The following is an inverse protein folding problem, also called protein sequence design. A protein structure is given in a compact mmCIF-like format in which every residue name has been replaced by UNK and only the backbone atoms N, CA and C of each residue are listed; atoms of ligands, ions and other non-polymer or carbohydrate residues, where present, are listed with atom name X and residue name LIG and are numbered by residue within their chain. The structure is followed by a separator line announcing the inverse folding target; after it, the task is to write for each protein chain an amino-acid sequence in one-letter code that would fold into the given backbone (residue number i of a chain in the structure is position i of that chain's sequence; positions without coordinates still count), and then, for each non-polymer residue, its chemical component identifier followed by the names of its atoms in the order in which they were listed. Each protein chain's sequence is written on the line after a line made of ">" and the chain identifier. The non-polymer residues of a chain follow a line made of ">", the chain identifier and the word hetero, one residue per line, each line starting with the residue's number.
data_IF_838099325670
#
_entry.id   IF_838099325670
#
_cell.length_a   1.000
_cell.length_b   1.000
_cell.length_c   1.000
_cell.angle_alpha   90.00
_cell.angle_beta   90.00
_cell.angle_gamma   90.00
#
_symmetry.space_group_name_H-M   'P 1'
#
loop_
_entity.id
_entity.type
_entity.pdbx_description
1 polymer ?
#
# COMPACT_ATOMS: atom_id res chain seq x y z
N UNK A 1 19.80 -19.62 44.74
CA UNK A 1 19.66 -17.67 44.09
C UNK A 1 18.77 -17.93 42.94
N UNK A 2 17.91 -16.63 42.89
CA UNK A 2 16.67 -16.03 41.99
C UNK A 2 17.28 -15.86 41.38
N UNK A 3 16.74 -16.03 39.85
CA UNK A 3 16.76 -15.77 38.50
C UNK A 3 16.78 -14.11 38.41
N UNK A 4 17.97 -13.01 37.72
CA UNK A 4 17.47 -11.84 37.70
C UNK A 4 16.60 -11.42 36.75
N UNK A 5 16.22 -10.17 36.53
CA UNK A 5 15.10 -9.66 35.54
C UNK A 5 15.75 -9.98 34.28
N UNK A 6 17.42 -9.90 33.88
CA UNK A 6 17.69 -9.94 33.15
C UNK A 6 18.19 -11.14 32.69
N UNK A 7 18.61 -12.23 33.27
CA UNK A 7 18.71 -13.61 33.06
C UNK A 7 17.58 -13.86 32.75
N UNK A 8 16.24 -13.90 33.20
CA UNK A 8 14.94 -14.52 33.15
C UNK A 8 14.33 -13.39 31.48
N UNK A 9 14.64 -12.79 30.67
CA UNK A 9 14.63 -12.22 29.62
C UNK A 9 15.48 -12.87 28.47
N UNK A 10 16.66 -12.86 29.08
CA UNK A 10 17.21 -13.73 27.78
C UNK A 10 17.38 -15.18 27.73
N UNK A 11 17.11 -15.70 29.22
CA UNK A 11 16.40 -17.12 28.71
C UNK A 11 15.21 -17.38 27.89
N UNK A 12 14.33 -15.70 28.33
CA UNK A 12 12.90 -16.18 26.84
C UNK A 12 13.74 -16.11 25.62
N UNK A 13 14.45 -14.71 25.17
CA UNK A 13 15.25 -14.95 23.61
C UNK A 13 15.78 -16.17 23.31
N UNK A 14 16.40 -16.53 24.11
CA UNK A 14 16.98 -18.44 23.73
C UNK A 14 16.07 -19.01 23.68
N UNK A 15 14.87 -19.45 24.40
CA UNK A 15 13.35 -20.27 23.78
C UNK A 15 13.01 -20.12 23.03
N UNK A 16 12.24 -18.61 22.65
CA UNK A 16 12.51 -18.35 21.35
C UNK A 16 12.93 -18.47 20.14
N UNK A 17 14.14 -18.55 20.24
CA UNK A 17 14.60 -18.98 18.99
C UNK A 17 15.10 -20.28 18.72
N UNK A 18 14.72 -21.40 20.16
CA UNK A 18 14.23 -22.38 19.83
C UNK A 18 13.28 -22.64 19.41
N UNK A 19 12.36 -22.00 19.14
CA UNK A 19 10.90 -22.23 18.74
C UNK A 19 10.38 -22.66 19.91
N UNK A 20 10.30 -22.38 21.15
CA UNK A 20 9.56 -22.70 22.38
C UNK A 20 8.57 -21.21 22.92
N UNK A 21 7.58 -21.41 22.46
CA UNK A 21 6.96 -20.02 22.46
C UNK A 21 6.33 -20.55 24.19
N UNK A 22 5.68 -21.20 24.71
CA UNK A 22 5.61 -21.51 25.70
C UNK A 22 6.33 -21.10 26.92
N UNK A 23 7.56 -21.91 26.61
CA UNK A 23 9.10 -21.20 27.51
C UNK A 23 9.31 -19.91 27.25
N UNK A 24 9.38 -19.27 26.71
CA UNK A 24 9.28 -17.88 26.41
C UNK A 24 8.59 -17.17 27.15
N UNK A 25 7.01 -17.36 26.91
CA UNK A 25 6.44 -16.54 27.58
C UNK A 25 6.46 -16.95 29.09
N UNK A 26 6.51 -17.92 29.34
CA UNK A 26 6.42 -18.35 31.16
C UNK A 26 7.48 -17.43 31.16
N UNK A 27 8.66 -17.38 30.68
CA UNK A 27 9.93 -16.18 31.15
C UNK A 27 9.75 -15.24 31.75
N UNK A 28 9.19 -14.64 30.14
CA UNK A 28 8.63 -13.54 30.13
C UNK A 28 7.43 -12.88 31.35
N UNK A 29 6.53 -13.90 31.80
CA UNK A 29 5.54 -13.43 32.75
C UNK A 29 6.68 -13.55 34.20
N UNK A 30 7.42 -14.40 34.73
CA UNK A 30 8.22 -14.47 35.92
C UNK A 30 9.16 -13.82 36.07
N UNK A 31 9.41 -12.64 34.84
CA UNK A 31 10.53 -11.44 34.68
C UNK A 31 9.78 -10.22 35.45
N UNK A 32 8.19 -10.51 34.49
CA UNK A 32 7.33 -9.03 35.30
C UNK A 32 7.18 -9.49 36.68
N UNK A 33 6.93 -10.29 37.09
CA UNK A 33 6.99 -10.57 38.33
C UNK A 33 7.81 -10.62 39.39
N UNK A 34 8.93 -10.62 39.09
CA UNK A 34 10.28 -9.90 39.70
C UNK A 34 10.53 -8.83 39.71
N UNK A 35 9.80 -7.56 38.61
CA UNK A 35 10.36 -6.86 38.68
C UNK A 35 9.41 -6.31 39.59
N UNK A 36 8.40 -6.48 40.01
CA UNK A 36 6.89 -5.81 40.81
C UNK A 36 7.63 -6.31 41.99
N UNK A 37 8.02 -7.50 42.50
CA UNK A 37 8.44 -7.85 43.78
C UNK A 37 9.65 -6.83 44.20
N UNK A 38 10.59 -6.65 43.40
CA UNK A 38 11.85 -5.97 43.77
C UNK A 38 11.06 -4.58 43.43
N UNK A 39 10.06 -3.83 43.34
CA UNK A 39 9.44 -2.81 42.67
C UNK A 39 8.62 -2.66 44.52
N UNK A 40 7.96 -3.50 44.70
CA UNK A 40 7.03 -3.73 46.04
C UNK A 40 7.87 -3.46 46.96
N UNK A 41 9.19 -4.32 47.68
CA UNK A 41 10.26 -4.29 48.40
C UNK A 41 11.05 -2.68 48.22
N UNK A 42 11.24 -1.87 47.18
CA UNK A 42 11.31 -0.39 47.05
C UNK A 42 10.40 0.60 47.62
N UNK A 43 8.83 0.64 47.44
CA UNK A 43 7.55 0.97 47.23
C UNK A 43 7.31 1.18 49.11
N UNK A 44 7.83 0.35 50.61
CA UNK A 44 7.97 1.05 51.51
C UNK A 44 8.00 1.62 51.72
N UNK A 45 8.83 2.85 51.12
CA UNK A 45 9.05 4.43 51.06
C UNK A 45 8.21 4.78 50.09
N UNK A 46 7.06 5.15 50.33
CA UNK A 46 6.39 6.78 49.71
C UNK A 46 6.36 6.63 48.21
N UNK A 47 5.19 6.42 47.49
CA UNK A 47 5.33 6.82 46.27
C UNK A 47 4.30 8.51 46.33
N UNK A 48 4.78 9.44 45.75
CA UNK A 48 4.06 9.90 45.62
C UNK A 48 2.70 9.98 44.64
N UNK A 49 1.44 11.07 45.23
CA UNK A 49 0.25 10.92 44.27
C UNK A 49 0.77 11.98 42.66
N UNK A 50 0.95 11.39 41.87
CA UNK A 50 0.93 11.87 40.36
C UNK A 50 2.06 11.59 39.57
N UNK A 51 2.68 10.32 40.19
CA UNK A 51 4.27 9.89 38.95
C UNK A 51 2.62 9.23 38.19
N UNK A 52 3.82 8.93 37.06
CA UNK A 52 3.05 8.15 35.45
C UNK A 52 3.91 6.70 36.05
N UNK A 53 3.14 5.70 35.63
CA UNK A 53 3.11 4.15 35.58
C UNK A 53 4.73 3.97 35.65
N UNK A 54 5.61 3.30 36.31
CA UNK A 54 7.13 2.83 36.53
C UNK A 54 6.86 2.89 35.33
N UNK A 55 7.89 2.76 34.07
CA UNK A 55 8.78 1.96 32.86
C UNK A 55 8.44 0.09 32.93
N UNK A 56 8.41 -0.36 31.96
CA UNK A 56 8.43 -1.89 32.14
C UNK A 56 9.94 -2.05 32.06
N UNK A 57 10.47 -2.91 32.83
CA UNK A 57 11.76 -3.01 32.80
C UNK A 57 12.84 -1.98 32.70
N UNK A 58 12.79 -0.58 33.56
CA UNK A 58 13.41 0.15 33.41
C UNK A 58 14.72 0.37 34.11
N UNK A 59 15.33 -0.59 34.42
CA UNK A 59 16.71 -1.21 35.11
C UNK A 59 17.54 -1.74 34.59
N UNK A 60 16.45 -2.58 33.05
CA UNK A 60 17.31 -3.14 31.82
C UNK A 60 18.11 -2.56 31.16
N UNK A 61 19.55 -2.95 30.33
CA UNK A 61 20.09 -2.33 29.94
C UNK A 61 20.81 -2.94 28.76
N UNK A 62 20.27 -4.65 29.37
CA UNK A 62 21.29 -5.36 28.08
C UNK A 62 19.73 -5.59 26.58
N UNK A 63 20.79 -5.42 25.86
CA UNK A 63 19.98 -5.11 24.60
C UNK A 63 19.14 -6.89 24.08
N UNK A 64 19.49 -7.46 23.70
CA UNK A 64 18.72 -8.95 24.23
C UNK A 64 17.75 -9.34 25.04
N UNK A 65 17.50 -8.79 25.98
CA UNK A 65 16.89 -8.87 27.23
C UNK A 65 15.78 -7.79 27.22
N UNK A 66 16.08 -6.42 26.66
CA UNK A 66 15.11 -5.35 26.10
C UNK A 66 14.25 -5.86 24.46
N UNK A 67 15.02 -6.59 23.65
CA UNK A 67 14.56 -6.80 22.59
C UNK A 67 13.12 -7.73 22.90
N UNK A 68 14.10 -8.74 23.67
CA UNK A 68 13.02 -9.80 23.91
C UNK A 68 11.58 -9.29 24.71
N UNK A 69 12.00 -8.40 25.39
CA UNK A 69 10.57 -7.52 25.94
C UNK A 69 10.12 -7.09 25.37
N UNK A 70 10.42 -6.34 24.03
CA UNK A 70 9.66 -5.74 23.46
C UNK A 70 9.04 -6.68 22.48
N UNK A 71 9.42 -7.95 22.23
CA UNK A 71 8.42 -8.69 21.55
C UNK A 71 7.57 -9.30 21.94
N UNK A 72 7.64 -9.86 23.22
CA UNK A 72 6.82 -10.71 24.52
C UNK A 72 5.63 -9.37 24.37
N UNK A 73 6.01 -8.10 24.44
CA UNK A 73 5.20 -6.98 24.74
C UNK A 73 4.28 -7.02 23.38
N UNK A 74 4.72 -6.68 22.59
CA UNK A 74 4.12 -6.87 21.26
C UNK A 74 2.95 -8.00 20.98
N UNK A 75 3.42 -9.22 21.43
CA UNK A 75 2.70 -10.18 21.11
C UNK A 75 1.22 -10.22 22.02
N UNK A 76 1.33 -9.64 23.03
CA UNK A 76 0.28 -9.55 24.18
C UNK A 76 -0.82 -8.40 24.00
N UNK A 77 -0.35 -7.76 22.39
CA UNK A 77 -1.13 -6.25 22.24
C UNK A 77 -0.68 -5.24 23.08
N UNK A 78 0.16 -5.29 23.58
CA UNK A 78 0.78 -3.98 24.93
C UNK A 78 1.70 -3.53 23.81
N UNK A 79 1.72 -2.14 24.52
CA UNK A 79 2.53 -0.84 23.23
C UNK A 79 4.26 -1.08 23.66
N UNK A 80 4.65 -1.71 22.82
CA UNK A 80 6.16 -2.53 22.64
C UNK A 80 7.32 -1.41 22.08
N UNK A 81 7.11 -0.10 21.80
CA UNK A 81 7.60 1.08 21.52
C UNK A 81 8.79 1.81 22.27
N UNK A 82 8.79 2.14 23.63
CA UNK A 82 9.49 2.19 24.96
C UNK A 82 10.70 1.33 25.09
N UNK A 83 10.35 -0.10 24.81
CA UNK A 83 11.77 -1.04 24.90
C UNK A 83 12.19 -1.25 23.51
N UNK A 84 11.62 -1.50 22.79
CA UNK A 84 11.93 -1.40 21.09
C UNK A 84 12.93 -0.61 20.98
N UNK A 85 12.81 0.93 21.21
CA UNK A 85 13.50 1.86 21.17
C UNK A 85 14.51 1.65 21.95
N UNK A 86 14.51 1.39 22.68
CA UNK A 86 15.39 1.43 24.20
C UNK A 86 16.66 0.12 23.63
N UNK A 87 15.79 -1.29 23.13
CA UNK A 87 16.74 -2.35 22.35
C UNK A 87 17.65 -1.84 21.46
N UNK A 88 16.78 -1.60 20.41
CA UNK A 88 17.86 -0.34 19.40
C UNK A 88 19.19 0.19 19.81
N UNK A 89 19.01 1.08 20.27
CA UNK A 89 19.69 2.06 21.03
C UNK A 89 20.83 1.43 21.79
N UNK A 90 20.46 0.12 22.52
CA UNK A 90 21.76 -0.74 23.42
C UNK A 90 22.66 -1.10 22.25
N UNK A 91 21.84 -1.71 20.91
CA UNK A 91 22.37 -2.69 19.98
C UNK A 91 23.41 -1.38 18.78
N UNK A 92 22.96 -0.01 18.87
CA UNK A 92 24.49 0.62 18.80
C UNK A 92 25.53 1.08 19.00
N UNK A 93 25.48 0.44 20.24
CA UNK A 93 27.21 0.91 20.61
C UNK A 93 27.27 -1.11 20.93
N UNK A 94 26.78 -1.72 20.51
CA UNK A 94 27.48 -3.10 20.35
C UNK A 94 27.63 -3.69 19.19
N UNK A 95 28.05 -4.66 18.63
CA UNK A 95 28.70 -5.16 17.44
C UNK A 95 28.26 -5.87 16.62
N UNK A 96 28.23 -4.67 14.86
CA UNK A 96 27.12 -5.86 14.41
C UNK A 96 26.30 -6.97 14.43
N UNK A 97 25.20 -7.33 14.64
CA UNK A 97 24.53 -9.25 14.16
C UNK A 97 23.23 -9.48 13.71
N UNK A 98 23.10 -9.81 13.33
CA UNK A 98 21.78 -10.29 12.93
C UNK A 98 20.73 -9.87 13.77
N UNK A 99 20.69 -10.32 15.36
CA UNK A 99 19.78 -9.54 16.13
C UNK A 99 19.49 -8.38 16.25
N UNK A 100 20.38 -7.13 16.12
CA UNK A 100 20.39 -5.91 16.18
C UNK A 100 19.91 -5.66 14.87
N UNK A 101 20.23 -6.20 13.52
CA UNK A 101 19.10 -6.00 12.88
C UNK A 101 17.92 -6.34 12.88
N UNK A 102 17.37 -7.41 13.12
CA UNK A 102 16.03 -7.43 13.24
C UNK A 102 15.20 -6.87 14.22
N UNK A 103 16.38 -6.51 15.24
CA UNK A 103 15.52 -5.63 16.16
C UNK A 103 15.35 -4.15 15.62
N UNK A 104 15.93 -3.81 14.97
CA UNK A 104 15.97 -2.26 14.06
C UNK A 104 14.61 -2.70 13.32
N UNK A 105 14.47 -3.61 12.27
CA UNK A 105 13.28 -4.32 11.93
C UNK A 105 11.92 -3.95 12.72
N UNK A 106 12.35 -4.92 13.22
CA UNK A 106 11.12 -4.77 14.61
C UNK A 106 10.37 -3.46 14.94
N UNK A 107 11.36 -2.49 15.50
CA UNK A 107 11.47 -1.58 15.89
C UNK A 107 10.39 -0.51 14.35
N UNK A 108 11.01 -0.78 13.76
CA UNK A 108 10.52 -0.30 12.21
C UNK A 108 8.91 -0.60 11.68
N UNK A 109 8.95 -2.01 12.25
CA UNK A 109 7.11 -2.15 11.94
C UNK A 109 6.27 -2.17 13.31
N UNK A 110 6.91 -1.96 14.69
CA UNK A 110 6.22 -1.21 15.49
C UNK A 110 5.76 0.48 15.28
N UNK A 111 7.04 0.93 14.58
CA UNK A 111 6.57 2.42 14.29
C UNK A 111 5.99 2.28 13.42
N UNK A 112 5.33 2.04 12.06
CA UNK A 112 4.55 1.97 11.36
C UNK A 112 2.99 1.43 11.44
N UNK A 113 3.18 0.77 12.52
CA UNK A 113 1.79 0.10 13.41
C UNK A 113 1.37 1.27 14.13
N UNK A 114 2.11 2.51 14.55
CA UNK A 114 1.98 3.51 15.31
C UNK A 114 1.48 4.62 14.69
N UNK A 115 1.60 4.50 12.88
CA UNK A 115 1.65 5.69 11.94
C UNK A 115 2.49 6.46 12.29
N UNK A 116 3.82 6.18 12.42
CA UNK A 116 5.47 6.54 12.49
C UNK A 116 5.62 6.72 11.16
N UNK A 117 5.31 6.29 10.39
CA UNK A 117 6.29 6.42 8.88
C UNK A 117 7.81 6.60 8.78
N UNK A 118 7.45 8.17 8.94
CA UNK A 118 9.35 8.25 8.74
C UNK A 118 9.99 7.80 9.16
N UNK A 119 9.43 7.75 11.29
CA UNK A 119 10.62 7.10 11.85
C UNK A 119 10.87 5.39 12.00
N UNK A 120 9.71 5.10 10.96
CA UNK A 120 10.06 3.65 10.22
C UNK A 120 10.65 3.22 9.34
N UNK A 121 10.48 4.10 8.54
CA UNK A 121 11.73 4.34 7.63
C UNK A 121 13.00 4.54 7.69
N UNK A 122 13.19 5.41 8.96
CA UNK A 122 15.06 5.61 9.14
C UNK A 122 15.70 4.33 10.42
N UNK A 123 14.36 3.46 10.56
CA UNK A 123 14.47 2.21 11.72
C UNK A 123 15.04 1.11 10.66
N UNK A 124 14.58 1.07 9.24
CA UNK A 124 14.75 -0.26 7.97
C UNK A 124 16.15 0.32 7.58
N UNK A 125 16.27 1.86 7.51
CA UNK A 125 17.74 2.39 7.22
C UNK A 125 18.45 1.44 8.33
N UNK A 126 18.54 1.47 9.25
CA UNK A 126 19.63 1.45 10.29
C UNK A 126 19.70 -0.13 10.07
N UNK A 127 18.42 -1.06 10.00
CA UNK A 127 18.77 -2.10 9.77
C UNK A 127 19.09 -2.78 8.69
N UNK A 128 19.20 -1.73 7.41
CA UNK A 128 20.32 -1.78 6.35
C UNK A 128 21.43 -2.08 6.54
N UNK A 129 21.78 -1.01 7.58
CA UNK A 129 23.25 -0.87 7.79
C UNK A 129 24.09 -1.53 8.04
N UNK A 130 23.01 -2.27 9.22
CA UNK A 130 23.41 -3.58 10.09
C UNK A 130 23.73 -4.87 9.22
N UNK A 131 23.16 -4.94 8.37
CA UNK A 131 22.83 -6.35 7.33
C UNK A 131 24.64 -5.79 6.26
N UNK A 132 24.88 -4.64 6.00
CA UNK A 132 25.93 -4.11 5.29
C UNK A 132 26.95 -4.40 5.79
N UNK A 133 26.68 -4.31 7.22
CA UNK A 133 28.16 -4.47 8.28
C UNK A 133 28.18 -5.38 8.37
N UNK A 134 27.66 -6.78 8.10
CA UNK A 134 27.93 -8.28 8.57
C UNK A 134 28.56 -8.87 7.04
N UNK A 135 27.99 -8.17 6.02
CA UNK A 135 27.90 -8.71 4.57
C UNK A 135 27.36 -10.13 4.69
N UNK A 136 27.31 -10.53 2.82
CA UNK A 136 26.70 -11.87 2.91
C UNK A 136 24.73 -11.25 3.25
N UNK A 137 24.52 -10.53 3.45
CA UNK A 137 23.43 -10.74 3.66
C UNK A 137 22.38 -9.38 2.73
N UNK A 138 23.16 -9.49 1.65
CA UNK A 138 22.24 -8.74 0.30
C UNK A 138 20.95 -8.77 0.17
N UNK A 139 20.49 -9.70 0.43
CA UNK A 139 18.81 -10.23 0.22
C UNK A 139 18.18 -9.08 1.46
N UNK A 140 18.54 -9.50 2.66
CA UNK A 140 17.78 -8.40 3.55
C UNK A 140 18.11 -7.20 3.71
N UNK A 141 19.33 -6.59 3.07
CA UNK A 141 19.72 -5.56 3.35
C UNK A 141 19.14 -4.87 1.97
N UNK A 142 19.01 -5.42 0.98
CA UNK A 142 17.63 -5.14 0.01
C UNK A 142 16.62 -4.98 0.46
N UNK A 143 15.74 -5.87 1.21
CA UNK A 143 14.07 -5.75 1.79
C UNK A 143 14.21 -4.97 2.62
N UNK A 144 15.31 -4.44 3.48
CA UNK A 144 15.27 -3.32 4.64
C UNK A 144 15.04 -2.14 3.91
N UNK A 145 15.83 -1.49 2.53
CA UNK A 145 15.89 -0.40 2.43
C UNK A 145 14.77 -0.14 1.41
N UNK A 146 14.06 -1.39 0.57
CA UNK A 146 12.88 -1.62 0.27
C UNK A 146 11.58 -1.11 1.10
N UNK A 147 11.63 -1.85 2.49
CA UNK A 147 10.51 -1.31 3.34
C UNK A 147 10.56 0.34 4.03
N UNK A 148 12.02 0.50 4.09
CA UNK A 148 12.43 1.88 4.43
C UNK A 148 11.41 2.56 3.03
N UNK A 149 12.10 2.48 2.29
CA UNK A 149 11.33 3.16 0.54
C UNK A 149 9.98 3.30 0.71
N UNK A 150 8.77 2.25 1.14
CA UNK A 150 7.39 1.91 1.73
C UNK A 150 7.47 2.99 2.24
N UNK A 151 7.60 2.50 3.73
CA UNK A 151 7.35 3.95 4.52
C UNK A 151 7.86 5.49 4.14
N UNK A 152 9.13 5.66 3.64
CA UNK A 152 9.00 6.79 3.42
C UNK A 152 7.68 7.65 2.49
N UNK A 153 7.43 6.67 1.19
CA UNK A 153 5.98 7.40 0.64
C UNK A 153 4.50 7.09 1.43
N UNK A 154 4.48 6.24 1.93
CA UNK A 154 3.52 6.20 3.00
C UNK A 154 3.89 7.61 4.13
N UNK A 155 4.90 8.30 4.75
CA UNK A 155 4.99 9.43 5.00
C UNK A 155 5.14 10.65 4.29
N UNK A 156 4.67 10.31 2.56
CA UNK A 156 4.98 11.31 1.89
C UNK A 156 5.85 11.93 1.66
N UNK A 157 7.28 11.07 1.91
CA UNK A 157 8.50 11.82 1.27
C UNK A 157 9.26 10.90 0.43
N UNK A 158 8.42 11.36 -0.96
CA UNK A 158 8.84 10.38 -2.61
C UNK A 158 9.84 10.95 -2.98
N UNK A 159 10.71 11.78 -2.41
CA UNK A 159 12.21 11.85 -2.65
C UNK A 159 12.99 10.82 -1.88
N UNK A 160 12.68 10.82 -0.43
CA UNK A 160 13.55 10.07 0.45
C UNK A 160 12.75 8.56 -0.09
N UNK A 161 11.68 8.37 -0.13
CA UNK A 161 11.10 7.00 -0.95
C UNK A 161 12.12 6.53 -2.07
N UNK A 162 12.09 7.22 -3.42
CA UNK A 162 12.90 6.61 -4.22
C UNK A 162 14.74 6.85 -3.80
N UNK A 163 15.09 7.52 -2.91
CA UNK A 163 16.52 6.87 -2.80
C UNK A 163 16.50 5.78 -2.02
N UNK A 164 15.89 5.49 -1.81
CA UNK A 164 15.48 4.57 -0.25
C UNK A 164 15.51 3.04 -1.20
N UNK A 165 14.76 3.52 -2.33
CA UNK A 165 14.34 1.96 -3.33
C UNK A 165 15.92 1.91 -4.83
N UNK A 166 16.15 3.22 -4.90
CA UNK A 166 17.40 3.13 -5.83
C UNK A 166 18.44 2.49 -5.03
N UNK A 167 18.45 2.77 -3.49
CA UNK A 167 19.75 1.95 -2.42
C UNK A 167 19.23 0.62 -2.79
N UNK A 168 18.56 -0.02 -2.83
CA UNK A 168 17.73 -1.07 -2.64
C UNK A 168 18.09 -1.99 -3.74
N UNK A 169 18.28 -1.34 -4.82
CA UNK A 169 18.77 -2.14 -6.04
C UNK A 169 19.86 -2.29 -6.28
N UNK A 170 21.18 -1.67 -4.98
CA UNK A 170 22.50 -2.18 -5.13
C UNK A 170 22.68 -3.62 -4.48
N UNK A 171 22.30 -4.01 -3.51
CA UNK A 171 22.61 -5.37 -3.27
C UNK A 171 21.66 -6.08 -3.61
N UNK A 172 20.27 -5.68 -3.99
CA UNK A 172 19.55 -6.58 -5.24
C UNK A 172 20.47 -7.36 -6.31
N UNK A 173 21.19 -6.06 -6.88
CA UNK A 173 22.47 -6.95 -8.04
C UNK A 173 23.15 -8.21 -8.08
N UNK A 174 23.06 -8.52 -6.34
CA UNK A 174 24.01 -9.94 -5.99
C UNK A 174 22.76 -10.94 -6.33
N UNK A 175 21.43 -10.75 -6.06
CA UNK A 175 20.68 -11.96 -6.26
C UNK A 175 20.86 -12.32 -7.82
N UNK A 176 20.09 -13.45 -8.44
CA UNK A 176 20.04 -13.50 -9.47
C UNK A 176 18.80 -12.76 -10.27
N UNK A 177 19.50 -12.72 -11.93
CA UNK A 177 18.92 -11.93 -12.78
C UNK A 177 17.85 -11.44 -12.85
N UNK A 178 17.02 -12.58 -12.62
CA UNK A 178 15.24 -13.06 -12.56
C UNK A 178 14.94 -13.02 -10.77
N UNK A 179 14.86 -12.34 -10.34
CA UNK A 179 14.65 -12.57 -8.96
C UNK A 179 13.46 -11.84 -8.78
N UNK A 180 12.18 -11.85 -8.09
CA UNK A 180 10.64 -11.64 -7.46
C UNK A 180 10.99 -10.53 -6.73
N UNK A 181 11.76 -10.20 -6.11
CA UNK A 181 12.04 -9.00 -4.79
C UNK A 181 12.97 -7.99 -5.91
N UNK A 182 13.87 -8.51 -6.59
CA UNK A 182 14.51 -7.55 -7.45
C UNK A 182 13.35 -6.87 -8.30
N UNK A 183 12.45 -7.43 -8.69
CA UNK A 183 11.57 -6.86 -9.83
C UNK A 183 10.59 -6.11 -9.04
N UNK A 184 10.28 -6.51 -7.63
CA UNK A 184 9.40 -5.66 -6.63
C UNK A 184 9.47 -4.23 -6.65
N UNK A 185 11.07 -4.70 -5.93
CA UNK A 185 11.85 -2.83 -5.82
C UNK A 185 11.70 -1.84 -7.05
N UNK A 186 12.20 -2.65 -8.07
CA UNK A 186 11.87 -1.82 -9.02
C UNK A 186 10.67 -1.23 -9.88
N UNK A 187 9.56 -2.28 -9.55
CA UNK A 187 8.15 -2.00 -9.42
C UNK A 187 7.56 -0.78 -8.40
N UNK A 188 7.94 -0.73 -7.19
CA UNK A 188 7.87 0.00 -6.08
C UNK A 188 8.52 1.66 -6.68
N UNK A 189 9.99 1.21 -7.17
CA UNK A 189 10.31 2.67 -7.91
C UNK A 189 10.03 3.58 -8.69
N UNK A 190 9.35 2.51 -9.83
CA UNK A 190 8.88 3.28 -11.25
C UNK A 190 7.39 3.75 -10.48
N UNK A 191 6.70 3.30 -9.17
CA UNK A 191 5.44 3.84 -8.50
C UNK A 191 5.51 5.16 -7.77
N UNK A 192 6.55 5.19 -7.24
CA UNK A 192 7.29 6.70 -6.28
C UNK A 192 7.31 7.38 -7.25
N UNK A 193 8.42 7.14 -8.06
CA UNK A 193 8.54 7.65 -9.84
C UNK A 193 7.16 8.79 -10.52
N UNK A 194 6.44 7.99 -10.27
CA UNK A 194 5.49 8.45 -11.00
C UNK A 194 4.47 9.27 -10.53
N UNK A 195 4.19 8.96 -9.09
CA UNK A 195 3.66 9.95 -7.90
C UNK A 195 4.40 11.03 -7.34
N UNK A 196 5.54 10.93 -7.96
CA UNK A 196 6.66 12.32 -7.81
C UNK A 196 6.66 13.00 -9.02
N UNK A 197 5.80 12.93 -9.35
CA UNK A 197 5.93 13.31 -11.14
C UNK A 197 6.85 13.12 -11.90
N UNK A 198 8.03 12.48 -11.94
CA UNK A 198 9.26 11.78 -12.46
C UNK A 198 8.79 11.16 -14.21
N UNK A 199 7.64 11.70 -14.11
CA UNK A 199 7.08 10.59 -15.68
C UNK A 199 8.05 9.80 -16.37
N UNK A 200 8.88 10.78 -17.13
CA UNK A 200 9.87 10.04 -18.17
C UNK A 200 10.99 8.91 -17.36
N UNK A 201 10.87 9.22 -16.21
CA UNK A 201 12.05 8.05 -15.04
C UNK A 201 11.26 6.55 -15.04
N UNK A 202 9.93 6.90 -14.55
CA UNK A 202 9.14 6.15 -14.17
C UNK A 202 8.15 4.88 -15.31
N UNK A 203 8.27 6.51 -16.59
CA UNK A 203 7.54 5.40 -17.73
C UNK A 203 8.75 4.65 -18.22
N UNK A 204 10.10 4.38 -18.20
CA UNK A 204 11.05 3.58 -18.43
C UNK A 204 11.42 2.34 -17.94
N UNK A 205 11.36 2.77 -16.29
CA UNK A 205 11.27 1.87 -14.92
C UNK A 205 10.29 1.01 -15.01
N UNK A 206 8.89 1.52 -15.77
CA UNK A 206 7.76 0.31 -16.00
C UNK A 206 7.97 -0.54 -16.85
N UNK A 207 8.62 -0.38 -18.18
CA UNK A 207 9.03 -0.60 -19.33
C UNK A 207 10.05 -2.13 -19.24
N UNK A 208 10.83 -1.29 -18.34
CA UNK A 208 11.89 -2.49 -17.75
C UNK A 208 11.18 -4.02 -16.84
N UNK A 209 10.34 -3.43 -15.96
CA UNK A 209 9.35 -4.08 -15.25
C UNK A 209 8.31 -5.11 -15.66
N UNK A 210 7.73 -4.47 -16.77
CA UNK A 210 6.81 -5.14 -17.37
C UNK A 210 7.38 -6.71 -18.90
N UNK A 211 8.54 -6.10 -18.80
CA UNK A 211 9.62 -7.37 -19.76
C UNK A 211 9.85 -8.28 -18.50
N UNK A 212 10.19 -8.11 -17.42
CA UNK A 212 10.31 -9.06 -16.56
C UNK A 212 9.27 -9.73 -16.32
N UNK A 213 8.55 -9.21 -15.45
CA UNK A 213 7.34 -10.16 -15.10
C UNK A 213 6.96 -10.63 -16.83
N UNK A 214 6.89 -9.98 -18.24
CA UNK A 214 6.12 -10.88 -19.42
C UNK A 214 7.36 -12.55 -19.01
N UNK A 215 8.67 -11.74 -19.10
CA UNK A 215 9.73 -13.47 -19.01
C UNK A 215 8.96 -14.80 -17.99
N UNK A 216 7.94 -14.21 -17.25
CA UNK A 216 7.99 -15.04 -16.34
C UNK A 216 6.41 -16.17 -16.22
N UNK A 217 6.50 -17.18 -16.53
CA UNK A 217 4.94 -17.57 -16.28
C UNK A 217 4.37 -17.42 -15.14
N UNK A 218 3.36 -16.99 -15.41
CA UNK A 218 2.07 -16.78 -14.54
C UNK A 218 2.15 -15.23 -13.90
N UNK A 219 2.85 -14.21 -14.81
CA UNK A 219 2.87 -13.00 -14.35
C UNK A 219 2.42 -12.45 -15.34
N UNK A 220 1.69 -12.88 -16.12
CA UNK A 220 0.91 -11.81 -16.99
C UNK A 220 0.30 -10.83 -16.82
N UNK A 221 -0.87 -10.59 -15.22
CA UNK A 221 -1.92 -9.88 -14.80
C UNK A 221 -0.28 -8.45 -14.68
N UNK A 222 1.03 -9.17 -13.57
CA UNK A 222 1.80 -8.15 -13.44
C UNK A 222 2.32 -7.19 -14.34
N UNK A 223 2.83 -8.48 -15.29
CA UNK A 223 3.07 -7.27 -16.90
C UNK A 223 2.07 -5.96 -17.48
N UNK A 224 0.80 -6.45 -17.29
CA UNK A 224 -0.42 -5.66 -17.92
C UNK A 224 -0.75 -4.43 -16.81
N UNK A 225 -0.18 -4.66 -15.20
CA UNK A 225 -0.28 -3.67 -14.43
C UNK A 225 0.59 -2.89 -14.75
N UNK A 226 1.76 -2.92 -14.83
CA UNK A 226 3.31 -2.14 -15.43
C UNK A 226 2.62 -1.92 -16.45
N UNK A 227 2.37 -2.19 -17.59
CA UNK A 227 1.78 -1.35 -18.38
C UNK A 227 0.92 -0.87 -18.60
N UNK A 228 0.33 -0.54 -17.64
CA UNK A 228 -1.09 0.67 -17.21
C UNK A 228 0.35 1.77 -16.14
N UNK A 229 0.82 1.21 -15.29
CA UNK A 229 1.28 2.27 -14.65
C UNK A 229 2.42 3.20 -15.92
N UNK A 230 3.22 2.58 -16.93
CA UNK A 230 3.19 3.27 -17.89
C UNK A 230 2.80 4.14 -18.24
N UNK A 231 2.02 3.70 -19.30
CA UNK A 231 0.36 4.58 -19.83
C UNK A 231 0.21 5.60 -18.47
N UNK A 232 0.01 4.96 -17.92
CA UNK A 232 -0.51 6.96 -16.36
C UNK A 232 1.03 7.84 -16.45
N UNK A 233 2.35 7.32 -16.68
CA UNK A 233 3.42 8.20 -16.84
C UNK A 233 3.44 8.65 -18.19
N UNK A 234 2.65 7.84 -18.97
CA UNK A 234 3.53 8.74 -20.73
C UNK A 234 1.79 10.09 -20.08
N UNK A 235 0.53 9.45 -20.13
CA UNK A 235 -0.42 10.37 -19.66
C UNK A 235 -0.23 11.81 -18.63
N UNK A 236 0.44 11.77 -17.60
CA UNK A 236 1.07 12.69 -16.70
C UNK A 236 2.04 13.91 -17.44
N UNK A 237 3.40 13.15 -18.43
CA UNK A 237 3.56 14.10 -19.30
C UNK A 237 3.17 15.00 -20.01
N UNK A 238 1.36 14.26 -20.37
CA UNK A 238 0.82 15.33 -21.35
C UNK A 238 1.10 14.80 -22.62
N UNK A 239 1.76 13.42 -23.19
CA UNK A 239 1.24 12.49 -24.44
C UNK A 239 0.56 11.93 -24.60
N UNK A 240 -1.20 12.64 -24.53
CA UNK A 240 -2.51 12.27 -24.46
C UNK A 240 -3.11 11.17 -25.30
N UNK A 241 -2.47 11.78 -26.87
CA UNK A 241 -2.32 10.41 -27.87
C UNK A 241 -1.51 9.30 -27.29
N UNK A 242 -0.22 9.25 -27.18
CA UNK A 242 0.11 8.10 -26.56
C UNK A 242 -0.37 7.69 -25.57
N UNK A 243 -0.93 8.24 -24.15
CA UNK A 243 -1.29 7.67 -23.69
C UNK A 243 -2.79 6.93 -23.82
N UNK A 244 -3.93 7.33 -24.70
CA UNK A 244 -4.81 6.85 -24.87
C UNK A 244 -4.51 5.64 -25.84
N UNK A 245 -3.62 5.56 -27.06
CA UNK A 245 -3.15 4.09 -27.56
C UNK A 245 -2.37 3.21 -26.40
N UNK A 246 -1.81 3.51 -25.87
CA UNK A 246 -1.11 2.40 -24.37
C UNK A 246 -2.32 2.26 -23.22
N UNK A 247 -3.12 2.39 -23.06
CA UNK A 247 -4.24 2.16 -22.31
C UNK A 247 -5.35 2.13 -22.85
N UNK A 248 -5.51 1.58 -24.46
CA UNK A 248 -6.55 0.85 -25.05
C UNK A 248 -5.66 -0.86 -25.19
N UNK A 249 -4.81 -0.81 -25.18
CA UNK A 249 -3.61 -1.59 -25.60
C UNK A 249 -3.71 -2.64 -24.22
N UNK A 250 -3.53 -1.52 -22.70
CA UNK A 250 -3.42 -2.45 -21.56
C UNK A 250 -5.16 -3.14 -21.66
N UNK A 251 -6.16 -1.95 -21.86
CA UNK A 251 -7.81 -3.05 -21.61
C UNK A 251 -7.66 -4.29 -22.91
N UNK A 252 -7.45 -4.13 -23.85
CA UNK A 252 -7.26 -4.97 -24.83
C UNK A 252 -6.66 -6.20 -23.82
N UNK A 253 -5.32 -6.24 -23.33
CA UNK A 253 -4.83 -6.96 -23.03
C UNK A 253 -5.33 -8.43 -21.93
N UNK A 254 -5.70 -6.90 -20.61
CA UNK A 254 -6.47 -7.18 -19.96
C UNK A 254 -7.58 -7.96 -19.97
N UNK A 255 -8.85 -7.89 -20.82
CA UNK A 255 -10.09 -8.38 -21.42
C UNK A 255 -9.53 -9.40 -21.92
N UNK A 256 -8.57 -9.90 -22.91
CA UNK A 256 -7.86 -11.15 -23.48
C UNK A 256 -7.80 -12.11 -21.55
N UNK A 257 -7.24 -11.73 -20.74
CA UNK A 257 -6.49 -12.48 -19.79
C UNK A 257 -7.78 -12.87 -18.65
N UNK A 258 -8.84 -12.24 -18.78
CA UNK A 258 -10.22 -12.22 -18.31
C UNK A 258 -11.21 -13.18 -19.01
N UNK A 259 -10.49 -13.78 -19.86
CA UNK A 259 -11.08 -14.52 -20.85
C UNK A 259 -12.57 -13.91 -21.80
N UNK A 260 -12.38 -13.18 -21.82
CA UNK A 260 -13.39 -12.25 -22.59
C UNK A 260 -12.58 -12.14 -24.52
N UNK A 261 -13.66 -12.28 -25.23
CA UNK A 261 -13.33 -11.87 -26.76
C UNK A 261 -13.30 -10.22 -26.76
N UNK A 262 -12.97 -10.14 -27.42
CA UNK A 262 -12.56 -8.62 -28.17
C UNK A 262 -13.89 -7.76 -27.87
N UNK A 263 -13.51 -6.43 -27.42
CA UNK A 263 -14.45 -4.81 -27.42
C UNK A 263 -15.97 -4.94 -27.16
N UNK A 264 -16.39 -4.87 -26.23
CA UNK A 264 -17.99 -4.95 -25.21
C UNK A 264 -18.20 -6.38 -24.87
N UNK A 265 -17.13 -7.69 -24.78
CA UNK A 265 -17.67 -8.46 -23.78
C UNK A 265 -17.75 -7.72 -22.18
N UNK A 266 -18.17 -8.24 -21.28
CA UNK A 266 -18.37 -8.55 -20.16
C UNK A 266 -17.96 -9.49 -19.05
N UNK A 267 -17.56 -8.99 -17.85
CA UNK A 267 -17.23 -10.23 -17.09
C UNK A 267 -18.39 -11.18 -16.64
N UNK A 268 -18.06 -12.70 -16.67
CA UNK A 268 -19.65 -13.25 -16.39
C UNK A 268 -19.69 -13.23 -14.71
N UNK A 269 -20.69 -13.70 -14.35
CA UNK A 269 -21.48 -13.67 -12.93
C UNK A 269 -20.30 -15.07 -12.16
N UNK A 270 -19.47 -15.42 -12.74
CA UNK A 270 -19.04 -16.64 -11.92
C UNK A 270 -17.57 -16.68 -12.34
N UNK A 271 -17.21 -15.10 -12.76
CA UNK A 271 -15.38 -15.18 -12.85
C UNK A 271 -15.01 -15.22 -11.59
N UNK A 272 -13.77 -15.86 -11.68
CA UNK A 272 -12.67 -15.42 -10.60
C UNK A 272 -12.45 -14.69 -10.02
N UNK A 273 -11.72 -14.56 -8.81
CA UNK A 273 -10.97 -13.32 -8.32
C UNK A 273 -10.02 -12.85 -9.42
N UNK A 274 -9.28 -13.29 -10.06
CA UNK A 274 -8.09 -13.20 -10.87
C UNK A 274 -8.77 -12.55 -12.15
N UNK A 275 -10.23 -13.38 -12.60
CA UNK A 275 -10.44 -12.47 -14.07
C UNK A 275 -11.16 -11.23 -13.24
N UNK A 276 -11.49 -10.81 -12.13
CA UNK A 276 -12.27 -10.05 -11.98
C UNK A 276 -11.21 -8.95 -11.84
N UNK A 277 -9.98 -8.86 -11.09
CA UNK A 277 -8.83 -8.14 -11.06
C UNK A 277 -8.58 -7.45 -12.52
N UNK A 278 -8.29 -8.76 -13.27
CA UNK A 278 -8.50 -8.44 -14.95
C UNK A 278 -9.20 -7.66 -16.14
N UNK A 279 -10.69 -7.94 -15.41
CA UNK A 279 -11.50 -6.90 -15.78
C UNK A 279 -11.96 -5.40 -15.08
N UNK A 280 -11.21 -5.59 -13.97
CA UNK A 280 -11.43 -3.87 -13.39
C UNK A 280 -10.51 -3.19 -14.36
N UNK A 281 -9.08 -3.58 -14.19
CA UNK A 281 -7.49 -3.04 -15.19
C UNK A 281 -8.17 -2.73 -16.32
N UNK A 282 -9.03 -3.35 -16.83
CA UNK A 282 -9.61 -3.38 -18.21
C UNK A 282 -10.61 -2.30 -18.33
N UNK A 283 -11.51 -2.06 -17.08
CA UNK A 283 -12.42 -1.10 -16.77
C UNK A 283 -11.68 0.32 -16.77
N UNK A 284 -10.78 0.63 -15.70
CA UNK A 284 -9.87 1.45 -15.41
C UNK A 284 -8.99 1.85 -16.65
N UNK A 285 -8.77 1.25 -17.45
CA UNK A 285 -7.93 1.31 -18.51
C UNK A 285 -8.74 2.11 -19.83
N UNK A 286 -10.44 1.53 -20.10
CA UNK A 286 -11.38 2.48 -20.99
C UNK A 286 -11.41 3.49 -20.42
N UNK A 287 -11.54 3.89 -19.31
CA UNK A 287 -11.84 5.49 -18.38
C UNK A 287 -10.61 6.17 -19.07
N UNK A 288 -9.35 5.79 -18.52
CA UNK A 288 -8.74 6.87 -18.91
C UNK A 288 -8.30 6.71 -20.43
N UNK A 289 -8.71 5.84 -21.39
CA UNK A 289 -8.44 5.97 -22.55
C UNK A 289 -9.58 7.35 -23.47
N UNK A 290 -10.40 7.35 -22.48
CA UNK A 290 -11.17 8.33 -22.78
C UNK A 290 -10.83 9.85 -21.79
N UNK A 291 -10.36 9.59 -20.89
CA UNK A 291 -9.71 11.18 -20.11
C UNK A 291 -8.57 11.47 -20.97
N UNK A 292 -7.50 10.49 -21.13
CA UNK A 292 -6.81 11.18 -22.29
C UNK A 292 -7.27 11.74 -23.87
N UNK A 293 -8.37 11.45 -23.94
CA UNK A 293 -8.99 12.29 -25.42
C UNK A 293 -9.67 13.29 -25.12
N UNK A 294 -10.74 13.48 -23.82
CA UNK A 294 -10.89 14.79 -23.16
C UNK A 294 -10.03 15.78 -23.00
N UNK A 295 -8.48 15.27 -22.43
CA UNK A 295 -7.66 16.10 -21.72
C UNK A 295 -6.91 16.70 -23.14
N UNK A 296 -6.77 15.71 -24.34
CA UNK A 296 -6.42 16.19 -25.46
C UNK A 296 -7.14 17.49 -26.41
N UNK A 297 -8.44 17.66 -26.21
CA UNK A 297 -9.78 18.26 -26.35
C UNK A 297 -10.16 17.77 -27.60
N UNK A 298 -10.40 16.48 -27.27
CA UNK A 298 -10.90 15.47 -28.37
C UNK A 298 -12.02 14.91 -27.44
N UNK A 299 -13.12 15.15 -26.73
CA UNK A 299 -13.83 14.73 -25.62
C UNK A 299 -14.84 13.41 -26.51
N UNK A 300 -15.37 13.86 -28.16
CA UNK A 300 -16.37 13.08 -28.40
C UNK A 300 -15.18 11.77 -28.98
N UNK A 301 -14.45 11.71 -28.75
CA UNK A 301 -13.33 10.63 -29.06
C UNK A 301 -13.27 9.37 -27.64
N UNK A 302 -13.73 9.91 -26.65
CA UNK A 302 -13.52 9.45 -25.63
C UNK A 302 -14.75 8.71 -25.19
N UNK A 303 -16.02 9.16 -26.01
CA UNK A 303 -17.28 8.26 -25.50
C UNK A 303 -17.52 7.11 -25.76
N UNK A 304 -16.68 6.61 -26.50
CA UNK A 304 -16.60 4.89 -26.83
C UNK A 304 -16.36 4.51 -25.72
N UNK A 305 -15.16 4.87 -25.06
CA UNK A 305 -14.59 4.20 -24.37
C UNK A 305 -15.06 4.27 -22.75
N UNK A 306 -14.98 5.25 -22.98
CA UNK A 306 -16.50 5.87 -21.29
C UNK A 306 -17.17 4.85 -21.18
N UNK A 307 -17.98 5.08 -22.06
CA UNK A 307 -19.45 3.61 -22.39
C UNK A 307 -18.71 2.15 -22.06
N UNK A 308 -17.75 1.78 -22.40
CA UNK A 308 -17.24 0.42 -22.58
C UNK A 308 -16.88 0.34 -20.78
N UNK A 309 -15.91 1.43 -19.94
CA UNK A 309 -15.69 1.16 -18.82
C UNK A 309 -17.03 1.30 -17.71
N UNK A 310 -17.94 1.87 -18.17
CA UNK A 310 -19.27 1.87 -17.40
C UNK A 310 -19.81 0.80 -17.39
N UNK A 311 -20.00 0.13 -18.80
CA UNK A 311 -20.42 -1.63 -18.77
C UNK A 311 -19.72 -2.61 -18.29
N UNK A 312 -18.11 -2.46 -18.26
CA UNK A 312 -17.42 -3.42 -17.41
C UNK A 312 -17.58 -3.28 -16.14
N UNK A 313 -17.38 -1.95 -16.09
CA UNK A 313 -18.07 -2.09 -13.80
C UNK A 313 -19.60 -2.64 -13.46
N UNK A 314 -20.35 -2.15 -14.22
CA UNK A 314 -21.87 -2.83 -14.35
C UNK A 314 -22.11 -4.22 -14.21
N UNK A 315 -21.24 -4.72 -15.04
CA UNK A 315 -20.93 -6.17 -15.59
C UNK A 315 -20.56 -6.80 -13.93
N UNK A 316 -19.14 -6.06 -13.55
CA UNK A 316 -18.88 -6.64 -12.27
C UNK A 316 -19.54 -6.16 -11.10
N UNK A 317 -20.71 -6.14 -11.00
CA UNK A 317 -21.42 -5.50 -10.04
C UNK A 317 -20.73 -4.04 -9.15
N UNK A 318 -20.20 -3.51 -9.99
CA UNK A 318 -19.37 -1.85 -9.73
C UNK A 318 -20.40 -0.83 -9.67
N UNK A 319 -21.30 -0.73 -8.79
CA UNK A 319 -22.47 0.26 -9.91
C UNK A 319 -22.22 1.64 -9.34
N UNK A 320 -21.61 1.78 -8.19
CA UNK A 320 -20.97 3.28 -7.79
C UNK A 320 -19.51 3.57 -8.96
N UNK A 321 -18.99 2.73 -9.14
CA UNK A 321 -18.05 3.00 -10.66
C UNK A 321 -18.62 3.20 -11.58
N UNK A 322 -19.37 2.34 -11.70
CA UNK A 322 -20.33 2.39 -12.93
C UNK A 322 -21.14 3.56 -13.41
N UNK A 323 -21.60 4.16 -12.51
CA UNK A 323 -22.49 5.36 -12.04
C UNK A 323 -21.42 6.84 -11.83
N UNK A 324 -20.31 6.81 -11.67
CA UNK A 324 -19.67 7.42 -11.64
C UNK A 324 -18.83 7.81 -13.20
N UNK A 325 -18.67 6.72 -14.28
CA UNK A 325 -18.55 6.80 -15.73
C UNK A 325 -19.49 7.05 -16.19
N UNK A 326 -20.56 6.82 -16.20
CA UNK A 326 -21.68 7.43 -17.11
C UNK A 326 -21.93 9.23 -16.74
N UNK A 327 -22.05 9.44 -15.44
CA UNK A 327 -21.50 10.92 -14.98
C UNK A 327 -20.15 11.63 -15.49
N UNK A 328 -19.58 11.00 -16.35
CA UNK A 328 -18.18 11.58 -16.37
C UNK A 328 -18.62 11.69 -18.27
N UNK A 329 -19.37 10.46 -18.65
CA UNK A 329 -20.19 10.22 -20.16
C UNK A 329 -20.83 11.61 -20.15
N UNK A 330 -21.53 12.43 -19.17
CA UNK A 330 -22.21 12.91 -19.86
C UNK A 330 -21.49 14.45 -19.68
N UNK A 331 -20.36 14.70 -19.29
CA UNK A 331 -19.11 16.04 -19.44
C UNK A 331 -18.86 15.83 -20.25
N UNK A 332 -18.17 14.65 -21.38
CA UNK A 332 -17.32 14.12 -22.43
C UNK A 332 -18.94 14.17 -23.08
N UNK A 333 -20.32 14.49 -23.37
CA UNK A 333 -21.21 14.65 -24.49
C UNK A 333 -21.19 16.04 -24.26
N UNK A 334 -21.35 16.81 -23.15
CA UNK A 334 -21.03 18.40 -22.56
C UNK A 334 -20.49 19.09 -23.53
N UNK A 335 -19.04 18.50 -23.29
CA UNK A 335 -17.56 19.29 -23.99
C UNK A 335 -18.12 19.27 -25.53
N UNK A 336 -18.33 18.18 -26.07
CA UNK A 336 -18.80 17.68 -27.14
C UNK A 336 -19.61 17.92 -27.67
N UNK A 337 -20.78 19.32 -27.29
CA UNK A 337 -21.94 19.80 -27.78
C UNK A 337 -23.25 19.07 -27.54
N UNK A 338 -23.17 17.87 -26.79
CA UNK A 338 -24.16 16.94 -27.24
C UNK A 338 -25.20 17.07 -26.25
N UNK A 339 -25.86 18.05 -26.24
CA UNK A 339 -26.52 18.62 -24.68
C UNK A 339 -27.59 17.38 -24.79
N UNK A 340 -28.30 17.01 -25.34
CA UNK A 340 -29.41 15.67 -25.03
C UNK A 340 -28.50 14.78 -25.07
N UNK A 341 -27.67 13.79 -25.09
CA UNK A 341 -26.74 12.88 -24.83
C UNK A 341 -26.11 13.11 -23.26
N UNK A 342 -25.60 14.25 -22.91
CA UNK A 342 -25.51 14.87 -21.53
C UNK A 342 -26.08 14.92 -21.11
N UNK A 343 -27.39 15.22 -20.64
CA UNK A 343 -28.76 15.55 -19.53
C UNK A 343 -28.66 14.01 -19.75
N UNK A 344 -29.03 13.09 -20.38
CA UNK A 344 -29.21 11.81 -20.48
C UNK A 344 -28.15 10.64 -19.54
N UNK A 345 -27.02 11.11 -19.41
CA UNK A 345 -26.14 10.41 -19.07
C UNK A 345 -26.01 10.56 -17.76
N UNK A 346 -26.02 11.91 -17.10
CA UNK A 346 -26.06 12.84 -15.94
C UNK A 346 -27.62 11.83 -15.06
N UNK A 347 -28.16 11.94 -16.11
CA UNK A 347 -30.06 10.98 -15.63
C UNK A 347 -29.51 9.77 -15.18
N UNK A 348 -29.14 9.13 -15.91
CA UNK A 348 -28.71 7.43 -15.66
C UNK A 348 -28.02 7.54 -14.81
N UNK A 349 -26.85 8.20 -14.36
CA UNK A 349 -25.89 8.45 -13.02
C UNK A 349 -26.44 8.57 -11.67
N UNK A 350 -26.81 9.53 -11.85
CA UNK A 350 -27.86 10.55 -11.02
C UNK A 350 -29.15 9.04 -10.42
N UNK A 351 -29.61 8.68 -11.19
CA UNK A 351 -30.45 7.38 -10.59
C UNK A 351 -29.88 6.37 -10.44
N UNK A 352 -28.78 5.86 -10.70
CA UNK A 352 -28.32 4.65 -10.14
C UNK A 352 -27.47 5.33 -8.41
N UNK A 353 -27.33 6.11 -8.32
CA UNK A 353 -26.35 6.81 -7.29
C UNK A 353 -27.77 6.76 -6.40
N UNK A 354 -28.70 7.12 -6.69
CA UNK A 354 -29.87 7.60 -5.53
C UNK A 354 -30.58 6.43 -4.85
N UNK A 355 -30.41 4.97 -6.12
CA UNK A 355 -30.60 3.83 -5.48
C UNK A 355 -30.01 3.20 -4.77
N UNK A 356 -28.32 3.19 -5.00
CA UNK A 356 -27.16 2.93 -4.14
C UNK A 356 -27.46 3.35 -2.76
N UNK A 357 -28.02 5.12 -3.01
CA UNK A 357 -28.08 5.86 -1.48
C UNK A 357 -29.49 4.78 -0.81
N UNK A 358 -30.37 4.89 -1.11
CA UNK A 358 -31.79 4.16 -0.68
C UNK A 358 -31.82 3.07 -0.34
N UNK A 359 -30.34 1.66 -0.87
CA UNK A 359 -30.00 0.95 -0.57
C UNK A 359 -29.11 0.12 0.75
N UNK A 360 -28.38 1.56 0.64
CA UNK A 360 -27.62 1.90 1.84
C UNK A 360 -28.59 2.96 3.30
N UNK A 361 -29.22 3.25 3.44
CA UNK A 361 -30.43 4.08 3.96
C UNK A 361 -31.32 2.92 4.55
N UNK A 362 -31.40 1.94 3.91
CA UNK A 362 -31.85 0.60 4.15
C UNK A 362 -31.61 -0.10 5.29
N UNK A 363 -30.02 -0.37 4.62
CA UNK A 363 -28.88 -1.01 5.85
C UNK A 363 -28.59 -0.02 7.28
N UNK A 364 -29.21 1.42 7.72
CA UNK A 364 -28.90 1.67 8.53
C UNK A 364 -27.51 2.70 8.38
N UNK A 365 -27.35 2.42 6.85
CA UNK A 365 -26.06 3.25 6.37
C UNK A 365 -26.38 4.20 5.37
N UNK A 366 -25.24 4.92 5.05
CA UNK A 366 -25.11 6.37 4.12
C UNK A 366 -24.35 6.14 2.86
N UNK A 367 -24.46 6.92 1.96
CA UNK A 367 -23.57 6.51 0.77
C UNK A 367 -22.24 7.17 0.72
N UNK A 368 -21.36 6.19 0.37
CA UNK A 368 -19.88 6.84 0.68
C UNK A 368 -19.54 8.00 0.26
N UNK A 369 -18.53 8.99 1.03
CA UNK A 369 -18.14 10.40 0.99
C UNK A 369 -18.22 10.61 -0.38
N UNK A 370 -17.36 10.02 -1.50
CA UNK A 370 -16.80 9.68 -3.22
C UNK A 370 -18.52 10.10 -3.92
N UNK A 371 -18.94 9.39 -4.23
CA UNK A 371 -20.24 9.32 -4.46
C UNK A 371 -21.86 10.05 -3.90
N UNK A 372 -21.16 10.12 -2.97
CA UNK A 372 -21.93 11.30 -2.28
C UNK A 372 -21.93 12.79 -2.88
N UNK A 373 -20.49 12.89 -3.22
CA UNK A 373 -19.98 13.91 -3.93
C UNK A 373 -20.60 13.94 -5.41
N UNK A 374 -20.26 12.65 -6.14
CA UNK A 374 -20.77 12.70 -7.54
C UNK A 374 -22.02 12.95 -7.85
N UNK A 375 -23.16 12.72 -7.11
CA UNK A 375 -24.59 12.81 -6.87
C UNK A 375 -24.71 13.99 -6.73
N UNK A 376 -24.51 14.73 -5.63
CA UNK A 376 -24.23 16.71 -5.89
C UNK A 376 -23.91 17.16 -7.64
N UNK A 377 -22.62 16.88 -7.84
CA UNK A 377 -22.02 17.27 -8.92
C UNK A 377 -23.00 17.06 -10.00
N UNK A 378 -23.35 15.49 -10.68
CA UNK A 378 -24.60 15.36 -11.87
C UNK A 378 -25.87 16.19 -11.23
N UNK A 379 -26.00 16.33 -10.34
CA UNK A 379 -27.38 17.18 -9.98
C UNK A 379 -27.51 18.67 -10.28
N UNK A 380 -26.30 18.84 -9.88
CA UNK A 380 -25.78 20.94 -10.21
C UNK A 380 -25.82 20.50 -12.29
N UNK A 381 -24.96 19.87 -12.80
CA UNK A 381 -25.10 19.97 -14.02
C UNK A 381 -26.05 19.83 -15.15
N UNK A 382 -27.11 18.57 -14.70
CA UNK A 382 -28.16 18.22 -14.96
C UNK A 382 -29.18 19.39 -15.10
N UNK A 383 -29.07 20.37 -13.60
CA UNK A 383 -29.91 21.47 -13.68
C UNK A 383 -29.55 22.87 -13.98
N UNK A 384 -28.05 22.98 -14.48
CA UNK A 384 -27.39 23.99 -15.26
C UNK A 384 -27.97 23.91 -16.89
N UNK A 385 -27.93 22.74 -17.21
CA UNK A 385 -28.48 22.39 -18.66
C UNK A 385 -29.66 22.22 -18.80
N UNK A 386 -30.59 22.88 -17.98
CA UNK A 386 -32.30 22.76 -18.16
C UNK A 386 -32.68 21.32 -18.27
N UNK A 387 -32.47 20.39 -17.50
CA UNK A 387 -32.81 18.98 -17.17
C UNK A 387 -33.94 18.99 -16.18
N UNK A 388 -34.79 18.54 -16.02
CA UNK A 388 -35.85 18.09 -14.79
C UNK A 388 -34.52 16.83 -14.21
N UNK A 389 -34.96 16.80 -12.94
CA UNK A 389 -35.09 15.58 -12.08
C UNK A 389 -36.33 14.99 -11.92
N UNK A 390 -36.34 13.52 -12.65
CA UNK A 390 -37.45 13.02 -12.37
C UNK A 390 -37.93 12.61 -11.51
#
# INVERSE_FOLDING_TARGET
>A
MHATVTELLRAGLAALERHNEDEARARFVEARETERRAAGARGAGGVLPGSSAPELFAQVSDPDALYFAALATGQLGENPLNLARRAVEAYRVAPASLRAARAWETYGYFLHDGANDAAAAQAMREAAGVYAALGGHEAQQANALYNAGISYAEAGDLAAAIAALEAALLPAGALPEVDLGRVAIRATLAAARLDAGQFAAAARDYRVVEEAFAALPGQEFNAIDCAFGRARAVLGSGDYPTAAAQFAEVAARATALAGGEVAGAAPAATATEAERAAWEVAAMSWHHVAVAHAKNGAPAQGVPAMRTAAAIYAGLGEELSSAHCRGLLGDLHAEARDMTAARTAWQAAIAALEAAAAQAAAGGGELPAGPARDLEEFRRKLSAAGGALA
#
